data_IF_866640407642
#
_entry.id   IF_866640407642
#
_cell.length_a   1.000
_cell.length_b   1.000
_cell.length_c   1.000
_cell.angle_alpha   90.00
_cell.angle_beta   90.00
_cell.angle_gamma   90.00
#
_symmetry.space_group_name_H-M   'P 1'
#
loop_
_entity.id
_entity.type
_entity.pdbx_description
1 polymer ?
#
# COMPACT_ATOMS: atom_id res chain seq x y z
N UNK A 1 5.04 -8.96 11.28
CA UNK A 1 4.06 -8.04 11.15
C UNK A 1 3.77 -7.33 9.60
N UNK A 2 2.60 -6.85 9.56
CA UNK A 2 2.39 -6.67 7.94
C UNK A 2 1.67 -5.23 8.37
N UNK A 3 1.87 -4.32 7.51
CA UNK A 3 1.49 -2.93 7.59
C UNK A 3 0.67 -2.49 6.39
N UNK A 4 -0.51 -2.33 6.32
CA UNK A 4 -1.03 -1.65 4.91
C UNK A 4 -0.74 -0.08 4.81
N UNK A 5 0.13 0.12 3.49
CA UNK A 5 0.34 1.53 3.54
C UNK A 5 -1.08 1.76 2.74
N UNK A 6 -1.57 3.16 2.56
CA UNK A 6 -2.20 3.86 1.69
C UNK A 6 -1.77 4.43 1.09
N UNK A 7 -1.64 5.21 0.06
CA UNK A 7 -0.33 5.91 -0.92
C UNK A 7 -1.27 6.57 -2.52
N UNK A 8 -1.03 7.84 -2.78
CA UNK A 8 -1.62 7.99 -4.11
C UNK A 8 -0.91 7.33 -5.07
N UNK A 9 -1.60 7.68 -6.39
CA UNK A 9 -1.22 7.30 -7.37
C UNK A 9 0.04 7.86 -7.92
N UNK A 10 0.32 9.17 -7.29
CA UNK A 10 1.16 10.17 -7.75
C UNK A 10 1.95 10.39 -6.95
N UNK A 11 3.16 10.87 -7.07
CA UNK A 11 4.31 11.76 -6.49
C UNK A 11 3.94 12.66 -5.97
N UNK A 12 3.51 13.56 -6.47
CA UNK A 12 3.05 15.14 -5.95
C UNK A 12 4.02 16.13 -6.43
N UNK A 13 4.18 17.12 -6.12
CA UNK A 13 4.72 18.37 -6.34
C UNK A 13 6.51 18.15 -5.53
N UNK A 14 6.17 18.09 -4.09
CA UNK A 14 7.06 17.89 -3.36
C UNK A 14 8.11 16.83 -3.70
N UNK A 15 9.12 16.51 -4.23
CA UNK A 15 10.29 15.20 -4.13
C UNK A 15 10.58 14.62 -2.52
N UNK A 16 9.95 15.99 -1.57
CA UNK A 16 10.47 14.99 -0.19
C UNK A 16 9.61 14.27 -0.01
N UNK A 17 8.22 14.17 -0.29
CA UNK A 17 7.05 12.93 -0.11
C UNK A 17 7.67 11.49 -0.77
N UNK A 18 8.92 11.83 -1.57
CA UNK A 18 9.19 10.30 -2.48
C UNK A 18 10.27 10.14 -1.33
N UNK A 19 11.10 10.94 -0.91
CA UNK A 19 12.36 10.66 -0.03
C UNK A 19 11.68 9.93 1.43
N UNK A 20 10.53 10.65 1.79
CA UNK A 20 9.78 10.37 2.83
C UNK A 20 9.37 9.13 2.92
N UNK A 21 8.94 8.95 1.92
CA UNK A 21 7.85 7.39 1.79
C UNK A 21 9.19 6.23 1.59
N UNK A 22 10.32 6.34 0.80
CA UNK A 22 11.54 5.28 0.82
C UNK A 22 12.38 5.24 2.32
N UNK A 23 12.33 6.43 2.83
CA UNK A 23 12.83 6.09 4.07
C UNK A 23 12.01 5.70 5.02
N UNK A 24 10.76 5.79 5.40
CA UNK A 24 9.81 5.23 5.88
C UNK A 24 9.52 3.49 5.35
N UNK A 25 9.74 3.44 4.13
CA UNK A 25 9.63 1.71 3.91
C UNK A 25 10.99 0.78 4.36
N UNK A 26 12.30 1.73 4.12
CA UNK A 26 14.04 0.96 4.75
C UNK A 26 13.91 0.85 6.02
N UNK A 27 12.99 1.83 6.90
CA UNK A 27 12.79 1.91 8.38
C UNK A 27 12.32 0.65 8.62
N UNK A 28 11.17 0.52 8.26
CA UNK A 28 10.12 -0.54 8.68
C UNK A 28 10.49 -1.96 8.48
N UNK A 29 11.16 -1.97 6.62
CA UNK A 29 11.49 -3.52 6.82
C UNK A 29 12.79 -3.87 7.48
N UNK A 30 13.50 -2.99 7.63
CA UNK A 30 14.75 -3.01 8.39
C UNK A 30 14.26 -3.74 9.50
N UNK A 31 13.39 -3.27 10.22
CA UNK A 31 12.78 -3.84 11.66
C UNK A 31 11.84 -4.89 11.78
N UNK A 32 12.08 -5.65 10.54
CA UNK A 32 10.94 -6.45 10.36
C UNK A 32 8.93 -6.32 10.28
N UNK A 33 8.88 -5.39 9.20
CA UNK A 33 7.79 -5.02 8.96
C UNK A 33 7.66 -6.00 7.37
N UNK A 34 6.90 -6.50 7.55
CA UNK A 34 6.05 -6.60 6.00
C UNK A 34 4.79 -5.57 5.18
N UNK A 35 5.14 -4.94 4.09
CA UNK A 35 4.06 -4.60 2.78
C UNK A 35 2.79 -5.26 2.85
N UNK A 36 1.50 -4.35 2.65
CA UNK A 36 0.52 -4.72 2.34
C UNK A 36 -0.12 -3.55 1.38
N UNK A 37 -0.37 -3.53 0.49
CA UNK A 37 -0.89 -2.12 -0.29
C UNK A 37 -1.64 -2.18 -1.63
N UNK A 38 -1.27 -1.04 -2.42
CA UNK A 38 -2.37 -1.13 -3.54
C UNK A 38 -1.75 -2.46 -4.87
N UNK A 39 -0.51 -2.79 -4.76
CA UNK A 39 -0.15 -3.39 -5.74
C UNK A 39 0.33 -2.60 -7.16
N UNK A 40 0.22 -1.28 -7.48
CA UNK A 40 0.70 -0.70 -8.36
C UNK A 40 1.71 -0.59 -8.38
N UNK A 41 2.83 0.30 -9.69
CA UNK A 41 4.01 0.66 -9.86
C UNK A 41 4.03 1.99 -10.25
N UNK A 42 3.51 3.29 -9.84
CA UNK A 42 2.92 4.81 -10.28
C UNK A 42 3.16 5.15 -8.66
N UNK A 43 4.11 6.50 -9.27
CA UNK A 43 4.18 7.60 -8.04
C UNK A 43 4.25 6.96 -6.85
N UNK A 44 3.72 6.92 -5.52
CA UNK A 44 4.30 6.34 -4.54
C UNK A 44 4.03 4.99 -4.00
N UNK A 45 3.10 4.69 -5.11
CA UNK A 45 2.89 2.90 -4.77
C UNK A 45 4.40 2.29 -5.05
N UNK A 46 4.73 2.65 -6.34
CA UNK A 46 5.77 2.08 -6.56
C UNK A 46 7.26 2.44 -5.17
N UNK A 47 7.20 3.51 -5.10
CA UNK A 47 8.46 4.06 -4.14
C UNK A 47 8.63 3.20 -3.10
N UNK A 48 7.13 3.18 -2.32
CA UNK A 48 7.00 2.37 -1.42
C UNK A 48 7.11 0.81 -0.92
N UNK A 49 7.36 0.28 -2.44
CA UNK A 49 7.23 -1.20 -2.48
C UNK A 49 8.60 -1.56 -2.92
N UNK A 50 8.83 -0.26 -3.75
CA UNK A 50 10.79 -0.74 -4.28
C UNK A 50 11.39 -0.72 -2.70
N UNK A 51 11.11 0.30 -1.89
CA UNK A 51 11.84 0.34 -0.38
C UNK A 51 11.49 -0.77 0.43
N UNK A 52 10.64 -1.26 0.59
CA UNK A 52 10.93 -2.36 1.22
C UNK A 52 11.57 -3.66 0.80
N UNK A 53 11.07 -3.84 -0.75
CA UNK A 53 12.05 -4.83 -1.47
C UNK A 53 13.19 -4.80 -1.45
N UNK A 54 14.15 -3.37 -1.34
CA UNK A 54 15.31 -3.41 -1.24
C UNK A 54 15.90 -3.90 0.07
N UNK A 55 15.45 -3.69 0.82
CA UNK A 55 15.70 -4.06 2.29
C UNK A 55 15.61 -5.70 2.78
N UNK A 56 14.77 -6.68 2.08
CA UNK A 56 14.80 -7.97 2.03
C UNK A 56 13.12 -8.44 2.77
N UNK A 57 12.73 -6.90 2.49
CA UNK A 57 11.01 -7.73 3.29
C UNK A 57 9.93 -8.00 2.22
N UNK A 58 9.04 -8.62 2.67
CA UNK A 58 7.66 -9.65 2.31
C UNK A 58 6.86 -7.91 1.33
N UNK A 59 6.13 -7.83 0.30
CA UNK A 59 5.34 -7.25 0.01
C UNK A 59 4.67 -8.08 -0.94
N UNK A 60 3.43 -7.18 -0.30
CA UNK A 60 1.99 -8.39 -1.01
C UNK A 60 1.14 -7.00 -1.16
N UNK A 61 0.60 -7.13 -3.33
CA UNK A 61 0.02 -6.35 -3.23
C UNK A 61 -1.57 -6.46 -3.35
N UNK A 62 -2.44 -5.72 -3.72
CA UNK A 62 -3.75 -6.30 -4.11
C UNK A 62 -4.83 -5.23 -4.90
N UNK A 63 -4.49 -5.49 -6.36
CA UNK A 63 -5.25 -4.78 -6.96
C UNK A 63 -6.64 -5.47 -8.07
N UNK A 64 -7.90 -3.98 -7.96
CA UNK A 64 -8.48 -4.66 -9.09
C UNK A 64 -7.93 -4.70 -10.84
N UNK A 65 -8.67 -5.63 -10.90
CA UNK A 65 -8.67 -6.06 -12.25
C UNK A 65 -8.71 -4.65 -13.38
N UNK A 66 -9.73 -3.74 -13.24
CA UNK A 66 -9.76 -2.70 -13.89
C UNK A 66 -8.06 -1.56 -13.64
N UNK A 67 -7.90 -1.47 -12.96
CA UNK A 67 -7.05 -0.79 -12.42
C UNK A 67 -5.48 -1.38 -12.69
N UNK A 68 -5.06 -2.61 -13.17
CA UNK A 68 -3.88 -3.45 -13.60
C UNK A 68 -3.10 -2.71 -14.56
N UNK A 69 -3.87 -2.35 -15.38
CA UNK A 69 -2.86 -1.44 -16.47
C UNK A 69 -2.65 0.16 -16.05
N UNK A 70 -3.59 0.73 -15.41
CA UNK A 70 -3.58 2.24 -14.87
C UNK A 70 -2.69 2.37 -14.28
N UNK A 71 -1.99 1.64 -13.05
CA UNK A 71 -1.91 1.67 -12.01
C UNK A 71 -0.40 1.27 -12.17
N UNK A 72 -0.37 0.24 -13.22
CA UNK A 72 1.07 -0.76 -13.82
C UNK A 72 1.37 -1.24 -12.82
N UNK A 73 0.53 -2.79 -12.44
CA UNK A 73 0.68 -3.61 -11.54
C UNK A 73 2.33 -3.70 -11.49
N UNK A 74 2.76 -3.86 -10.06
CA UNK A 74 4.18 -4.38 -10.10
C UNK A 74 4.87 -5.52 -10.09
N UNK A 75 5.68 -5.59 -11.03
CA UNK A 75 6.31 -6.92 -11.71
C UNK A 75 6.99 -7.39 -10.74
N UNK A 76 7.54 -7.22 -8.98
CA UNK A 76 8.91 -7.60 -8.21
C UNK A 76 8.27 -7.99 -6.98
N UNK A 77 6.97 -8.14 -6.61
CA UNK A 77 6.16 -8.35 -5.21
C UNK A 77 6.58 -9.87 -5.23
N UNK A 78 6.32 -10.00 -3.24
CA UNK A 78 6.24 -11.44 -3.37
C UNK A 78 5.09 -12.45 -3.39
N UNK A 79 3.80 -11.49 -3.52
CA UNK A 79 2.50 -12.21 -4.13
C UNK A 79 2.20 -10.54 -4.71
N UNK A 80 1.19 -10.59 -5.54
CA UNK A 80 -0.23 -9.95 -5.95
C UNK A 80 -1.28 -10.80 -6.53
N UNK A 81 -2.22 -10.50 -5.39
CA UNK A 81 -3.92 -10.74 -5.83
C UNK A 81 -4.35 -9.27 -6.33
N UNK A 82 -5.31 -10.12 -7.58
CA UNK A 82 -6.16 -9.94 -8.09
C UNK A 82 -7.51 -9.63 -7.80
N UNK A 83 -8.16 -9.18 -7.58
CA UNK A 83 -9.57 -9.08 -6.95
C UNK A 83 -10.46 -8.12 -8.26
N UNK A 84 -11.94 -8.58 -7.57
CA UNK A 84 -12.77 -8.15 -8.69
C UNK A 84 -12.50 -6.41 -8.82
N UNK A 85 -13.05 -5.73 -7.82
CA UNK A 85 -13.46 -4.33 -7.74
C UNK A 85 -12.37 -3.56 -6.18
N UNK A 86 -12.63 -2.65 -5.97
CA UNK A 86 -12.41 -1.68 -5.05
C UNK A 86 -12.73 -2.05 -3.65
N UNK A 87 -13.30 -2.57 -3.75
CA UNK A 87 -14.32 -3.00 -2.19
C UNK A 87 -13.55 -4.17 -1.68
N UNK A 88 -13.47 -5.53 -2.62
CA UNK A 88 -12.49 -6.68 -2.29
C UNK A 88 -10.96 -6.24 -2.07
N UNK A 89 -10.59 -5.27 -2.93
CA UNK A 89 -9.47 -4.65 -3.06
C UNK A 89 -9.18 -4.35 -0.84
N UNK A 90 -10.31 -3.03 -0.74
CA UNK A 90 -10.35 -2.88 0.96
C UNK A 90 -9.94 -3.84 1.74
N UNK A 91 -10.84 -4.72 1.91
CA UNK A 91 -11.13 -5.81 2.41
C UNK A 91 -10.46 -7.08 2.61
N UNK A 92 -9.05 -7.08 2.03
CA UNK A 92 -8.24 -8.19 1.34
C UNK A 92 -7.42 -7.56 2.09
N UNK A 93 -7.25 -6.04 2.33
CA UNK A 93 -5.72 -5.64 2.61
C UNK A 93 -6.25 -5.24 4.36
N UNK A 94 -7.54 -5.25 4.76
CA UNK A 94 -7.67 -5.20 6.04
C UNK A 94 -7.81 -6.39 6.54
N UNK A 95 -7.91 -7.40 6.00
CA UNK A 95 -7.21 -9.24 6.81
C UNK A 95 -5.50 -9.47 6.58
N UNK A 96 -5.20 -8.93 5.54
CA UNK A 96 -3.83 -9.28 5.64
C UNK A 96 -3.07 -8.08 6.95
N UNK A 97 -3.51 -7.31 7.29
CA UNK A 97 -2.46 -5.86 7.73
C UNK A 97 -3.07 -6.10 9.35
N UNK A 98 -1.83 -5.93 9.71
CA UNK A 98 -1.87 -5.87 11.92
C UNK A 98 -1.81 -3.95 11.92
N UNK A 99 -1.63 -3.38 10.79
CA UNK A 99 -1.78 -2.09 11.04
C UNK A 99 -1.75 -0.88 9.88
N UNK A 100 -2.07 0.44 10.05
CA UNK A 100 -2.14 0.83 8.84
C UNK A 100 -1.62 2.17 9.11
N UNK A 101 -1.11 2.83 7.62
CA UNK A 101 -0.19 4.16 7.60
C UNK A 101 -0.54 4.45 6.15
N UNK A 102 -0.85 5.80 6.39
CA UNK A 102 -1.31 6.67 5.40
C UNK A 102 -0.22 7.96 5.03
N UNK A 103 -0.09 7.61 3.86
CA UNK A 103 1.03 8.59 3.28
C UNK A 103 0.14 9.72 2.37
N UNK A 104 0.69 10.94 2.07
CA UNK A 104 -0.12 11.96 0.96
C UNK A 104 -0.11 10.93 -0.22
N UNK A 105 -2.04 11.61 -0.59
CA UNK A 105 -2.91 11.19 -1.23
C UNK A 105 -4.03 12.10 -2.18
N UNK A 106 -4.32 11.49 -2.48
CA UNK A 106 -6.22 11.64 -3.20
C UNK A 106 -6.90 11.32 -2.67
N UNK A 107 -8.12 11.69 -2.78
CA UNK A 107 -9.51 11.01 -2.42
C UNK A 107 -9.50 9.69 -2.19
N UNK A 108 -9.60 8.90 -2.74
CA UNK A 108 -9.01 7.27 -2.36
C UNK A 108 -8.63 6.95 -1.57
N UNK A 109 -6.73 7.85 -1.12
CA UNK A 109 -6.28 7.42 0.37
C UNK A 109 -7.04 7.75 1.38
N UNK A 110 -8.04 9.05 1.63
CA UNK A 110 -9.05 9.31 2.28
C UNK A 110 -10.00 8.47 2.80
N UNK A 111 -10.90 7.81 1.51
CA UNK A 111 -11.36 6.69 1.92
C UNK A 111 -11.45 5.53 2.52
N UNK A 112 -10.28 5.01 2.16
CA UNK A 112 -9.81 3.85 2.56
C UNK A 112 -9.58 3.75 4.16
N UNK A 113 -8.77 5.18 4.78
CA UNK A 113 -8.26 5.02 5.56
C UNK A 113 -9.43 5.23 6.92
N UNK A 114 -10.75 6.09 6.23
CA UNK A 114 -11.82 6.14 7.02
C UNK A 114 -12.74 4.70 7.13
N UNK A 115 -12.71 4.05 6.37
CA UNK A 115 -13.53 2.77 6.24
C UNK A 115 -12.43 2.03 6.96
N UNK A 116 -10.65 1.89 6.74
CA UNK A 116 -10.21 1.02 8.21
C UNK A 116 -10.48 1.00 9.47
N UNK A 117 -10.71 2.78 9.66
CA UNK A 117 -11.06 3.07 11.26
C UNK A 117 -12.18 2.97 11.31
N UNK A 118 -13.69 2.81 10.53
CA UNK A 118 -14.85 1.64 11.15
C UNK A 118 -14.51 0.78 11.42
N UNK A 119 -13.86 -0.11 10.69
CA UNK A 119 -13.73 -1.53 10.61
C UNK A 119 -12.92 -1.58 11.47
N UNK A 120 -12.16 -1.13 12.28
CA UNK A 120 -11.65 -0.92 13.98
C UNK A 120 -12.70 -0.79 14.65
N UNK A 121 -13.28 0.02 14.71
CA UNK A 121 -14.33 0.51 15.81
C UNK A 121 -15.59 -0.44 15.73
N UNK A 122 -15.47 -1.05 14.70
CA UNK A 122 -16.68 -1.92 14.67
C UNK A 122 -15.84 -3.52 14.95
N UNK A 123 -14.82 -4.02 15.34
CA UNK A 123 -14.25 -4.87 15.53
C UNK A 123 -14.17 -5.98 14.68
N UNK A 124 -13.59 -5.61 13.52
CA UNK A 124 -13.30 -6.15 12.50
C UNK A 124 -11.51 -6.29 11.98
N UNK A 125 -11.15 -5.57 13.00
CA UNK A 125 -9.96 -5.44 12.77
C UNK A 125 -9.17 -5.25 13.93
#
# INVERSE_FOLDING_TARGET
>A
MRIAVFCGSSIGENPEFAQATRALGHYLAMNGVDLVYGGGNVGLMGVVADAFLEKGAQVYGVIPEYLKDRELAHQGLTELKIVADMHERKAAMARMADAFVALPGGVGTLEEIFEAWTWAQLGYH
#
